data_IF_052874098326
#
_entry.id   IF_052874098326
#
_cell.length_a   1.000
_cell.length_b   1.000
_cell.length_c   1.000
_cell.angle_alpha   90.00
_cell.angle_beta   90.00
_cell.angle_gamma   90.00
#
_symmetry.space_group_name_H-M   'P 1'
#
loop_
_entity.id
_entity.type
_entity.pdbx_description
1 polymer ?
#
# COMPACT_ATOMS: atom_id res chain seq x y z
N UNK A 1 -44.46 -50.94 -33.88
CA UNK A 1 -44.63 -49.63 -33.53
C UNK A 1 -43.86 -49.26 -32.32
N UNK A 2 -42.60 -48.18 -32.14
CA UNK A 2 -41.83 -48.18 -31.28
C UNK A 2 -41.54 -46.64 -31.14
N UNK A 3 -42.75 -46.15 -29.85
CA UNK A 3 -42.76 -44.40 -29.55
C UNK A 3 -41.32 -44.50 -28.88
N UNK A 4 -40.25 -43.98 -29.23
CA UNK A 4 -38.91 -42.79 -28.81
C UNK A 4 -39.98 -42.06 -28.37
N UNK A 5 -39.95 -41.90 -26.72
CA UNK A 5 -39.84 -40.53 -25.79
C UNK A 5 -38.20 -40.01 -25.91
N UNK A 6 -38.66 -38.19 -26.39
CA UNK A 6 -37.15 -37.66 -26.47
C UNK A 6 -37.43 -37.21 -24.98
N UNK A 7 -36.59 -37.23 -24.01
CA UNK A 7 -36.51 -36.37 -22.89
C UNK A 7 -35.75 -35.34 -22.75
N UNK A 8 -36.40 -33.93 -23.17
CA UNK A 8 -35.34 -32.52 -23.03
C UNK A 8 -35.44 -32.33 -22.08
N UNK A 9 -34.13 -32.19 -21.42
CA UNK A 9 -33.29 -32.06 -20.34
C UNK A 9 -33.19 -30.55 -20.51
N UNK A 10 -33.77 -29.77 -19.80
CA UNK A 10 -33.36 -28.42 -19.51
C UNK A 10 -32.68 -28.11 -18.26
N UNK A 11 -31.53 -27.98 -18.93
CA UNK A 11 -30.30 -27.58 -17.85
C UNK A 11 -30.52 -25.98 -17.57
N UNK A 12 -31.27 -25.69 -16.11
CA UNK A 12 -31.53 -24.58 -15.35
C UNK A 12 -30.47 -24.00 -15.16
N UNK A 13 -29.52 -23.02 -16.29
CA UNK A 13 -28.37 -22.61 -15.08
C UNK A 13 -28.81 -21.47 -14.11
N UNK A 14 -28.98 -22.49 -13.04
CA UNK A 14 -28.76 -21.08 -11.43
C UNK A 14 -27.69 -20.51 -11.61
N UNK A 15 -27.36 -19.82 -12.15
CA UNK A 15 -26.55 -18.65 -11.55
C UNK A 15 -27.36 -17.60 -10.36
N UNK A 16 -26.53 -18.28 -9.28
CA UNK A 16 -26.05 -17.94 -8.22
C UNK A 16 -26.08 -16.20 -8.31
N UNK A 17 -26.34 -15.29 -8.08
CA UNK A 17 -26.65 -13.95 -8.20
C UNK A 17 -25.92 -14.03 -6.33
N UNK A 18 -24.54 -14.25 -6.43
CA UNK A 18 -23.33 -13.79 -4.82
C UNK A 18 -23.46 -12.33 -5.49
N UNK A 19 -24.22 -11.25 -4.50
CA UNK A 19 -23.80 -10.09 -4.51
C UNK A 19 -22.35 -9.84 -4.84
N UNK A 20 -21.93 -9.31 -5.68
CA UNK A 20 -20.27 -8.78 -6.08
C UNK A 20 -20.01 -8.26 -5.12
N UNK A 21 -19.10 -8.48 -4.18
CA UNK A 21 -18.52 -7.73 -3.04
C UNK A 21 -17.34 -6.59 -4.07
N UNK A 22 -17.36 -5.42 -3.85
CA UNK A 22 -17.57 -4.31 -4.38
C UNK A 22 -15.64 -4.04 -3.66
N UNK A 23 -15.10 -3.73 -5.30
CA UNK A 23 -13.73 -3.42 -4.34
C UNK A 23 -13.40 -2.99 -3.28
N UNK A 24 -12.55 -3.24 -2.37
CA UNK A 24 -12.32 -2.19 -1.18
C UNK A 24 -11.53 -1.22 -1.44
N UNK A 25 -12.48 0.00 -0.95
CA UNK A 25 -11.62 1.50 -1.23
C UNK A 25 -10.88 1.75 0.64
N UNK A 26 -10.91 1.01 1.17
CA UNK A 26 -10.42 0.78 2.55
C UNK A 26 -8.76 1.54 2.20
N UNK A 27 -7.72 1.20 1.56
CA UNK A 27 -6.69 1.38 1.64
C UNK A 27 -5.89 2.73 0.57
N UNK A 28 -7.70 3.36 0.06
CA UNK A 28 -7.21 4.86 -0.95
C UNK A 28 -7.98 5.92 0.75
N UNK A 29 -8.36 5.63 1.44
CA UNK A 29 -9.01 6.38 2.62
C UNK A 29 -7.67 7.76 3.40
N UNK A 30 -6.17 7.33 3.07
CA UNK A 30 -5.07 8.46 3.11
C UNK A 30 -5.11 9.27 1.94
N UNK A 31 -5.36 9.07 1.10
CA UNK A 31 -4.90 10.27 -0.30
C UNK A 31 -6.54 10.85 -0.53
N UNK A 32 -7.76 10.48 -0.42
CA UNK A 32 -9.10 10.85 -0.23
C UNK A 32 -8.97 11.99 1.03
N UNK A 33 -8.28 11.69 2.16
CA UNK A 33 -8.63 12.47 3.29
C UNK A 33 -7.54 13.72 2.77
N UNK A 34 -6.42 13.68 2.64
CA UNK A 34 -5.61 14.51 2.11
C UNK A 34 -6.13 15.47 0.60
N UNK A 35 -6.80 15.14 -0.27
CA UNK A 35 -7.38 15.33 -0.70
C UNK A 35 -8.55 16.70 -0.32
N UNK A 36 -9.03 15.67 0.58
CA UNK A 36 -10.85 16.91 1.13
C UNK A 36 -9.93 17.63 2.36
N UNK A 37 -8.70 17.49 2.73
CA UNK A 37 -8.52 19.17 3.41
C UNK A 37 -8.44 20.01 2.43
N UNK A 38 -8.10 20.28 1.14
CA UNK A 38 -7.76 21.36 -0.09
C UNK A 38 -9.24 21.27 -0.81
N UNK A 39 -9.89 20.47 -0.99
CA UNK A 39 -10.97 20.22 -1.51
C UNK A 39 -12.06 19.83 -0.61
N UNK A 40 -12.95 20.35 0.06
CA UNK A 40 -13.41 19.99 1.08
C UNK A 40 -14.90 18.93 0.85
N UNK A 41 -15.47 17.90 1.35
CA UNK A 41 -15.97 17.60 1.07
C UNK A 41 -17.73 17.97 0.26
N UNK A 42 -18.09 17.54 -0.46
CA UNK A 42 -19.14 18.11 -1.16
C UNK A 42 -19.26 19.15 -2.56
N UNK A 43 -17.85 19.84 -2.44
CA UNK A 43 -17.36 20.71 -3.21
C UNK A 43 -17.35 20.79 -4.59
N UNK A 44 -17.30 19.24 -4.97
CA UNK A 44 -17.29 18.29 -5.79
C UNK A 44 -18.32 17.21 -6.10
N UNK A 45 -18.58 16.66 -7.72
CA UNK A 45 -18.98 15.70 -7.33
C UNK A 45 -18.44 14.07 -7.07
N UNK A 46 -19.14 13.30 -6.73
CA UNK A 46 -18.07 11.76 -6.31
C UNK A 46 -18.85 10.87 -6.97
N UNK A 47 -18.64 9.47 -7.62
CA UNK A 47 -19.02 8.49 -7.97
C UNK A 47 -19.61 7.66 -6.29
N UNK A 48 -20.51 6.98 -6.47
CA UNK A 48 -21.09 6.20 -5.90
C UNK A 48 -19.98 4.97 -5.29
N UNK A 49 -19.87 4.36 -4.34
CA UNK A 49 -18.50 3.10 -3.63
C UNK A 49 -18.66 2.01 -4.39
N UNK A 50 -20.29 1.89 -4.93
CA UNK A 50 -20.37 1.13 -6.20
C UNK A 50 -20.51 1.41 -7.55
N UNK A 51 -19.80 2.57 -7.97
CA UNK A 51 -19.39 2.24 -9.40
C UNK A 51 -17.99 2.50 -9.62
N UNK A 52 -17.66 1.20 -8.95
CA UNK A 52 -16.18 0.73 -9.17
C UNK A 52 -15.55 0.51 -10.32
N UNK A 53 -16.63 0.49 -11.68
CA UNK A 53 -16.01 0.88 -13.11
C UNK A 53 -15.56 2.12 -13.55
N UNK A 54 -16.30 3.01 -12.92
CA UNK A 54 -15.39 4.45 -13.20
C UNK A 54 -14.59 5.00 -12.48
N UNK A 55 -14.72 4.30 -10.81
CA UNK A 55 -13.35 4.62 -10.35
C UNK A 55 -12.21 3.69 -10.74
N UNK A 56 -12.20 2.96 -10.81
CA UNK A 56 -10.96 1.77 -12.30
C UNK A 56 -10.63 2.84 -13.32
N UNK A 57 -11.40 3.36 -14.21
CA UNK A 57 -11.37 4.21 -14.82
C UNK A 57 -10.54 5.80 -14.49
N UNK A 58 -11.03 6.05 -13.32
CA UNK A 58 -10.34 7.01 -13.19
C UNK A 58 -8.85 7.06 -12.98
N UNK A 59 -8.78 6.00 -12.07
CA UNK A 59 -7.48 5.43 -11.46
C UNK A 59 -6.67 5.02 -13.07
N UNK A 60 -6.87 4.53 -13.82
CA UNK A 60 -6.42 4.47 -15.33
C UNK A 60 -6.18 5.96 -15.93
N UNK A 61 -7.36 6.89 -15.83
CA UNK A 61 -6.92 7.90 -16.09
C UNK A 61 -5.60 8.91 -15.71
N UNK A 62 -5.38 9.06 -14.68
CA UNK A 62 -4.53 9.34 -13.74
C UNK A 62 -3.31 8.92 -13.94
N UNK A 63 -2.68 7.74 -14.47
CA UNK A 63 -1.65 7.01 -14.32
C UNK A 63 -0.40 7.34 -15.07
N UNK A 64 0.58 8.29 -14.56
CA UNK A 64 1.56 8.42 -15.05
C UNK A 64 2.31 8.00 -16.52
N UNK A 65 3.25 8.60 -17.26
CA UNK A 65 3.98 7.78 -18.21
C UNK A 65 4.77 6.35 -17.62
N UNK A 66 5.43 6.87 -16.41
CA UNK A 66 6.30 5.81 -15.77
C UNK A 66 5.60 4.63 -15.10
N UNK A 67 4.41 4.32 -15.24
CA UNK A 67 3.74 3.33 -14.24
C UNK A 67 3.06 3.65 -13.18
N UNK A 68 3.61 4.73 -12.14
CA UNK A 68 3.16 4.96 -11.26
C UNK A 68 1.68 6.00 -11.17
N UNK A 69 1.79 6.76 -10.02
CA UNK A 69 0.34 7.56 -9.48
C UNK A 69 0.61 8.78 -8.85
N UNK A 70 0.42 9.81 -9.10
CA UNK A 70 0.21 10.95 -8.08
C UNK A 70 -0.19 10.46 -6.30
N UNK A 71 0.08 11.22 -5.44
CA UNK A 71 -0.57 10.75 -4.28
C UNK A 71 -1.70 11.83 -4.09
N UNK A 72 -2.46 11.46 -2.51
CA UNK A 72 -3.13 12.74 -2.00
C UNK A 72 -4.48 12.60 -3.52
N UNK A 73 -5.11 12.19 -4.18
CA UNK A 73 -6.22 12.13 -5.09
C UNK A 73 -7.28 11.52 -4.61
N UNK A 74 -8.36 12.06 -4.78
CA UNK A 74 -10.02 11.18 -4.33
C UNK A 74 -10.03 10.70 -5.72
N UNK A 75 -9.75 9.17 -5.99
CA UNK A 75 -10.43 8.29 -6.75
C UNK A 75 -11.68 8.26 -7.40
N UNK A 76 -12.79 8.82 -6.44
CA UNK A 76 -14.12 8.62 -6.94
C UNK A 76 -14.65 10.12 -7.61
N UNK A 77 -14.07 11.05 -7.06
CA UNK A 77 -14.18 12.31 -7.56
C UNK A 77 -14.74 12.22 -9.22
N UNK A 78 -15.14 12.95 -9.64
CA UNK A 78 -16.00 13.13 -10.87
C UNK A 78 -15.31 14.73 -11.64
N UNK A 79 -14.03 14.83 -11.66
CA UNK A 79 -13.27 15.55 -12.35
C UNK A 79 -12.53 15.16 -13.55
N UNK A 80 -12.32 16.26 -14.69
CA UNK A 80 -11.57 16.00 -15.73
C UNK A 80 -9.92 15.70 -15.26
N UNK A 81 -9.15 14.56 -15.44
CA UNK A 81 -8.30 14.29 -15.08
C UNK A 81 -7.41 15.38 -15.52
N UNK A 82 -7.23 15.71 -16.87
CA UNK A 82 -6.21 16.03 -17.39
C UNK A 82 -6.11 18.21 -16.72
N UNK A 83 -7.45 18.49 -16.30
CA UNK A 83 -7.90 19.59 -15.82
C UNK A 83 -7.16 19.56 -14.25
N UNK A 84 -7.61 18.25 -13.48
CA UNK A 84 -6.93 18.19 -12.19
C UNK A 84 -5.19 18.54 -12.17
N UNK A 85 -4.58 17.73 -13.34
CA UNK A 85 -3.00 17.48 -13.22
C UNK A 85 -2.32 18.33 -13.78
N UNK A 86 -2.99 19.53 -14.46
CA UNK A 86 -2.75 20.74 -14.88
C UNK A 86 -2.95 22.10 -13.98
N UNK A 87 -3.41 21.82 -12.96
CA UNK A 87 -3.50 22.82 -11.54
C UNK A 87 -2.55 22.41 -10.70
N UNK A 88 -2.08 21.07 -10.75
CA UNK A 88 -1.07 20.72 -9.75
C UNK A 88 0.26 21.13 -10.23
N UNK A 89 1.27 21.34 -9.16
CA UNK A 89 2.68 22.03 -9.25
C UNK A 89 3.56 20.65 -9.89
N UNK A 90 4.66 20.86 -10.57
CA UNK A 90 5.32 19.72 -10.97
C UNK A 90 5.90 18.85 -10.25
N UNK A 91 5.77 19.30 -8.82
CA UNK A 91 6.49 17.94 -7.60
C UNK A 91 5.18 17.45 -6.85
N UNK A 92 3.57 17.37 -7.29
CA UNK A 92 3.21 16.77 -7.31
C UNK A 92 2.26 16.45 -8.01
N UNK A 93 2.97 16.14 -9.23
CA UNK A 93 2.59 16.00 -10.92
C UNK A 93 3.47 14.11 -10.30
N UNK A 94 3.91 13.95 -10.03
CA UNK A 94 4.98 13.22 -9.60
C UNK A 94 4.79 11.58 -9.19
N UNK A 95 4.82 10.27 -9.56
CA UNK A 95 4.48 9.30 -9.15
C UNK A 95 5.24 9.11 -7.83
N UNK A 96 4.88 8.43 -6.69
CA UNK A 96 5.60 8.02 -5.67
C UNK A 96 4.60 6.92 -4.63
N UNK A 97 5.43 6.18 -4.04
CA UNK A 97 5.43 5.22 -3.15
C UNK A 97 4.76 5.81 -2.17
N UNK A 98 4.72 6.64 -1.63
CA UNK A 98 4.49 7.50 0.08
C UNK A 98 3.38 7.51 0.35
N UNK A 99 2.96 7.32 1.37
CA UNK A 99 1.64 7.93 1.51
C UNK A 99 0.53 6.44 1.21
N UNK A 100 1.53 5.48 1.49
CA UNK A 100 0.66 3.80 1.30
C UNK A 100 0.06 4.01 -0.42
N UNK A 101 1.07 4.94 -1.11
CA UNK A 101 0.41 5.33 -3.02
C UNK A 101 1.35 3.95 -4.12
N UNK A 102 0.21 3.90 -4.97
CA UNK A 102 0.69 2.91 -6.08
C UNK A 102 0.00 1.68 -5.54
N UNK A 103 0.36 0.78 -4.44
CA UNK A 103 -0.20 -0.46 -4.56
C UNK A 103 -1.07 -0.36 -4.14
N UNK A 104 -2.48 0.22 -3.52
CA UNK A 104 -3.84 0.22 -3.44
C UNK A 104 -4.45 0.37 -5.01
N UNK A 105 -3.92 1.29 -5.90
CA UNK A 105 -4.44 1.52 -7.63
C UNK A 105 -3.79 -0.10 -7.79
N UNK A 106 -3.06 -0.38 -7.93
CA UNK A 106 -2.68 -1.84 -8.35
C UNK A 106 -3.25 -3.45 -8.07
N UNK A 107 -3.59 -3.04 -7.01
CA UNK A 107 -5.12 -3.97 -5.85
C UNK A 107 -5.70 -3.82 -6.38
N UNK A 108 -6.62 -3.04 -6.76
CA UNK A 108 -7.60 -2.80 -6.88
C UNK A 108 -7.93 -2.77 -8.41
N UNK A 109 -7.27 -2.27 -9.49
CA UNK A 109 -6.97 -2.35 -10.97
C UNK A 109 -6.92 -4.17 -10.89
N UNK A 110 -6.14 -4.92 -9.69
CA UNK A 110 -6.41 -5.99 -10.41
C UNK A 110 -7.17 -7.14 -9.89
N UNK A 111 -8.43 -6.50 -9.05
CA UNK A 111 -9.55 -6.60 -8.51
C UNK A 111 -10.64 -6.70 -9.54
N UNK A 112 -10.75 -5.60 -10.01
CA UNK A 112 -11.55 -5.17 -11.06
C UNK A 112 -11.81 -6.35 -12.64
N UNK A 113 -10.14 -6.08 -12.50
CA UNK A 113 -9.61 -7.06 -13.89
C UNK A 113 -10.00 -8.33 -13.56
N UNK A 114 -10.15 -8.67 -12.53
CA UNK A 114 -10.62 -10.19 -12.13
C UNK A 114 -12.27 -10.06 -12.25
N UNK A 115 -12.99 -9.55 -12.34
CA UNK A 115 -14.43 -9.23 -12.25
C UNK A 115 -15.13 -8.86 -13.81
N UNK A 116 -14.17 -8.01 -14.08
CA UNK A 116 -14.79 -8.01 -15.93
C UNK A 116 -13.88 -8.24 -17.30
N UNK A 117 -13.12 -9.18 -16.76
CA UNK A 117 -11.29 -9.19 -17.62
C UNK A 117 -11.71 -8.40 -18.55
N UNK A 118 -11.59 -6.82 -18.49
CA UNK A 118 -11.31 -5.80 -19.15
C UNK A 118 -9.40 -5.52 -19.41
N UNK A 119 -9.15 -5.99 -20.21
CA UNK A 119 -7.13 -6.16 -20.40
C UNK A 119 -7.05 -4.31 -19.87
N UNK A 120 -7.65 -3.45 -19.97
CA UNK A 120 -6.90 -2.11 -19.79
C UNK A 120 -6.73 -2.15 -18.22
N UNK A 121 -7.18 -2.69 -17.32
CA UNK A 121 -7.00 -2.53 -15.90
C UNK A 121 -6.20 -3.46 -15.80
N UNK A 122 -5.47 -4.40 -15.75
CA UNK A 122 -4.46 -5.86 -16.41
C UNK A 122 -3.46 -5.12 -16.74
N UNK A 123 -3.19 -4.32 -17.70
CA UNK A 123 -2.20 -3.59 -18.57
C UNK A 123 -1.88 -2.35 -17.24
N UNK A 124 -2.77 -1.85 -16.74
CA UNK A 124 -2.52 -0.50 -16.07
C UNK A 124 -1.94 -0.81 -14.37
N UNK A 125 -2.78 -1.96 -13.89
CA UNK A 125 -2.02 -2.73 -12.77
C UNK A 125 -0.16 -3.26 -12.99
N UNK A 126 -0.27 -4.11 -14.27
CA UNK A 126 1.41 -4.34 -14.75
C UNK A 126 2.12 -3.50 -14.49
N UNK A 127 1.90 -1.84 -15.46
CA UNK A 127 2.62 -1.01 -15.50
C UNK A 127 2.82 -0.58 -13.81
N UNK A 128 1.86 -0.57 -12.99
CA UNK A 128 2.33 0.22 -11.86
C UNK A 128 3.53 -0.96 -10.88
N UNK A 129 3.08 -2.16 -11.14
CA UNK A 129 4.36 -2.96 -10.73
C UNK A 129 5.41 -2.94 -11.32
N UNK A 130 5.63 -2.38 -12.89
CA UNK A 130 6.71 -2.11 -13.50
C UNK A 130 7.06 -1.09 -12.44
N UNK A 131 6.69 -0.04 -12.30
CA UNK A 131 6.85 1.18 -11.48
C UNK A 131 7.61 0.67 -10.12
N UNK A 132 7.21 -0.17 -9.61
CA UNK A 132 7.85 -0.49 -8.14
C UNK A 132 9.02 -1.04 -8.39
N UNK A 133 9.05 -2.28 -9.47
CA UNK A 133 10.07 -2.88 -9.62
C UNK A 133 11.55 -1.50 -10.10
N UNK A 134 11.07 -0.32 -11.06
CA UNK A 134 12.04 0.16 -11.64
C UNK A 134 13.02 1.51 -10.83
N UNK A 135 11.46 1.56 -10.11
CA UNK A 135 12.00 2.61 -8.59
C UNK A 135 12.92 1.66 -7.05
N UNK A 136 13.13 0.66 -7.26
CA UNK A 136 13.74 0.05 -6.28
C UNK A 136 15.10 0.56 -6.35
N UNK A 137 16.04 0.75 -5.57
CA UNK A 137 17.34 0.94 -5.32
C UNK A 137 18.22 -0.34 -5.44
N UNK A 138 19.37 0.05 -5.96
CA UNK A 138 20.75 -1.03 -6.46
C UNK A 138 20.44 -1.46 -4.64
N UNK A 139 20.78 -1.27 -4.03
CA UNK A 139 20.63 -1.17 -2.33
C UNK A 139 19.37 -2.04 -1.67
N UNK A 140 18.12 -2.13 -2.73
CA UNK A 140 17.10 -2.93 -2.33
C UNK A 140 15.87 -2.21 -2.17
N UNK A 141 16.69 -1.04 -1.26
CA UNK A 141 15.13 0.10 -0.77
C UNK A 141 14.76 1.16 -1.58
N UNK A 142 13.44 1.63 -1.31
CA UNK A 142 12.37 2.62 -1.94
C UNK A 142 13.07 3.69 -1.17
N UNK A 143 12.85 5.07 -1.96
CA UNK A 143 12.52 5.81 -1.36
C UNK A 143 11.20 6.66 -0.76
N UNK A 144 11.55 7.60 0.27
CA UNK A 144 10.01 8.53 0.21
C UNK A 144 9.97 9.64 -0.53
N UNK A 145 9.20 10.65 -0.11
CA UNK A 145 8.90 11.90 -0.61
C UNK A 145 9.83 12.97 -0.58
N UNK A 146 10.14 13.25 0.72
CA UNK A 146 11.32 14.44 1.20
C UNK A 146 12.81 14.08 1.02
N UNK A 147 13.41 12.90 1.35
CA UNK A 147 14.51 12.78 1.62
C UNK A 147 15.03 11.36 0.39
N UNK A 148 15.99 11.92 -0.12
CA UNK A 148 16.72 10.16 -1.27
C UNK A 148 17.46 9.11 -0.30
N UNK A 149 16.36 8.66 0.61
CA UNK A 149 16.74 8.11 1.41
C UNK A 149 15.99 6.56 1.51
N UNK A 150 16.55 5.02 2.03
CA UNK A 150 15.78 3.79 2.28
C UNK A 150 15.04 4.70 3.23
N UNK A 151 13.35 4.50 3.10
CA UNK A 151 12.64 4.87 4.12
C UNK A 151 11.40 4.00 4.06
N UNK A 152 11.33 4.09 5.53
CA UNK A 152 10.25 3.18 6.06
C UNK A 152 9.11 4.02 6.48
N UNK A 153 9.30 4.95 7.01
CA UNK A 153 8.48 6.06 7.20
C UNK A 153 7.28 6.57 6.09
N UNK A 154 5.86 6.74 6.59
CA UNK A 154 4.14 6.36 5.72
C UNK A 154 4.18 4.85 5.43
N UNK A 155 5.04 4.38 5.46
CA UNK A 155 5.29 2.63 5.33
C UNK A 155 5.73 2.40 3.88
N UNK A 156 6.37 3.29 3.33
CA UNK A 156 6.75 3.36 2.24
C UNK A 156 7.62 1.83 1.66
N UNK A 157 8.82 1.45 2.22
CA UNK A 157 9.21 0.46 1.77
C UNK A 157 8.19 -1.11 2.68
N UNK A 158 7.88 -0.63 3.50
CA UNK A 158 6.76 -1.63 4.53
C UNK A 158 5.80 -2.50 3.48
N UNK A 159 4.74 -1.47 3.16
CA UNK A 159 3.87 -1.48 1.87
C UNK A 159 4.56 -2.50 0.54
N UNK A 160 4.99 -1.86 -0.01
CA UNK A 160 6.00 -2.28 -1.20
C UNK A 160 6.25 -3.96 -1.00
N UNK A 161 6.84 -4.12 0.77
CA UNK A 161 7.43 -5.35 0.82
C UNK A 161 6.33 -6.28 1.35
N UNK A 162 5.22 -5.79 1.92
CA UNK A 162 4.50 -6.80 1.91
C UNK A 162 3.40 -7.29 0.64
N UNK A 163 3.44 -6.28 -0.47
CA UNK A 163 2.79 -6.53 -1.79
C UNK A 163 3.71 -7.74 -2.21
N UNK A 164 4.99 -7.59 -2.47
CA UNK A 164 5.67 -8.36 -3.04
C UNK A 164 5.38 -9.58 -2.34
N UNK A 165 5.99 -9.61 -0.80
CA UNK A 165 5.51 -10.90 -0.68
C UNK A 165 4.57 -11.92 -0.92
N UNK A 166 3.39 -11.36 -0.90
CA UNK A 166 1.89 -11.37 -1.28
C UNK A 166 1.93 -12.10 -2.52
N UNK A 167 2.24 -11.62 -3.24
CA UNK A 167 2.48 -12.28 -4.73
C UNK A 167 3.28 -13.14 -4.70
N UNK A 168 4.33 -13.19 -4.07
CA UNK A 168 5.16 -14.54 -4.56
C UNK A 168 4.54 -15.33 -3.27
N UNK A 169 4.13 -15.26 -2.12
CA UNK A 169 3.18 -16.28 -1.38
C UNK A 169 1.95 -16.93 -2.49
N UNK A 170 1.64 -16.57 -3.29
CA UNK A 170 0.86 -16.69 -4.75
C UNK A 170 -0.46 -16.17 -4.09
N UNK A 171 -0.88 -14.88 -4.44
CA UNK A 171 -1.98 -14.32 -4.32
C UNK A 171 -2.50 -14.48 -5.31
N UNK A 172 -3.91 -15.06 -5.24
CA UNK A 172 -4.86 -15.71 -5.83
C UNK A 172 -5.53 -14.61 -6.95
N UNK A 173 -5.39 -12.72 -6.33
CA UNK A 173 -5.16 -11.73 -6.91
C UNK A 173 -4.53 -11.60 -8.33
N UNK A 174 -3.62 -11.89 -8.33
CA UNK A 174 -2.39 -12.10 -9.17
C UNK A 174 -2.00 -13.12 -9.80
N UNK A 175 -2.70 -13.83 -10.02
CA UNK A 175 -2.51 -15.13 -10.81
C UNK A 175 -2.04 -15.65 -12.27
N UNK A 176 -2.71 -14.39 -13.12
CA UNK A 176 -3.02 -13.56 -14.21
C UNK A 176 -1.43 -13.09 -14.54
N UNK A 177 -0.23 -12.94 -14.07
CA UNK A 177 1.01 -12.26 -13.68
C UNK A 177 1.41 -14.09 -14.82
N UNK A 178 2.60 -13.42 -15.64
CA UNK A 178 3.67 -13.70 -16.41
C UNK A 178 4.41 -14.33 -15.37
N UNK A 179 4.98 -16.10 -15.65
CA UNK A 179 6.13 -15.95 -15.19
C UNK A 179 7.01 -15.38 -14.90
N UNK A 180 7.45 -14.36 -16.33
CA UNK A 180 8.42 -13.51 -16.19
C UNK A 180 8.23 -12.66 -15.30
N UNK A 181 7.13 -11.70 -15.00
CA UNK A 181 7.15 -10.93 -13.86
C UNK A 181 6.91 -11.59 -12.57
N UNK A 182 6.65 -12.66 -12.22
CA UNK A 182 6.85 -12.79 -10.93
C UNK A 182 8.16 -13.07 -10.37
N UNK A 183 8.82 -13.12 -11.03
CA UNK A 183 10.81 -14.09 -11.34
C UNK A 183 11.08 -12.49 -10.54
N UNK A 184 10.47 -11.18 -11.63
CA UNK A 184 11.24 -9.99 -11.49
C UNK A 184 10.88 -9.62 -9.73
N UNK A 185 9.28 -9.80 -9.67
CA UNK A 185 8.87 -9.41 -7.87
C UNK A 185 9.77 -10.16 -7.46
N UNK A 186 9.84 -11.30 -7.75
CA UNK A 186 10.86 -12.17 -6.15
C UNK A 186 11.99 -12.02 -6.43
N UNK A 187 12.98 -11.53 -7.27
CA UNK A 187 13.99 -10.78 -7.54
C UNK A 187 14.16 -9.43 -6.38
N UNK A 188 13.08 -8.51 -6.40
CA UNK A 188 13.14 -7.49 -6.31
C UNK A 188 12.65 -7.89 -4.50
N UNK A 189 11.53 -8.58 -3.78
CA UNK A 189 11.18 -9.05 -2.77
C UNK A 189 12.73 -9.80 -1.83
N UNK A 190 13.93 -10.70 -2.62
CA UNK A 190 14.98 -10.80 -1.73
C UNK A 190 15.66 -9.70 -1.61
N UNK A 191 15.75 -8.68 -2.42
CA UNK A 191 16.55 -7.38 -2.29
C UNK A 191 16.29 -6.38 -1.01
N UNK A 192 14.67 -6.80 -1.31
CA UNK A 192 14.15 -5.14 -0.09
C UNK A 192 14.26 -6.13 1.13
N UNK A 193 14.19 -7.71 1.60
CA UNK A 193 14.59 -8.33 2.53
C UNK A 193 16.08 -8.34 3.22
N UNK A 194 16.83 -8.10 1.93
CA UNK A 194 18.29 -8.04 2.27
C UNK A 194 18.75 -6.52 3.04
N UNK A 195 17.66 -5.46 2.21
CA UNK A 195 18.22 -4.06 2.87
C UNK A 195 17.36 -3.85 4.19
N UNK A 196 16.25 -4.20 4.48
CA UNK A 196 15.66 -4.59 5.75
C UNK A 196 16.71 -5.05 7.03
N UNK A 197 16.91 -5.95 6.49
CA UNK A 197 17.84 -6.63 7.45
C UNK A 197 19.26 -5.89 7.66
N UNK A 198 19.86 -5.50 6.87
CA UNK A 198 21.03 -4.32 7.18
C UNK A 198 20.35 -3.29 8.16
N UNK A 199 19.30 -2.57 7.17
CA UNK A 199 18.85 -1.45 8.27
C UNK A 199 18.19 -1.54 9.65
N UNK A 200 18.49 -2.90 9.96
CA UNK A 200 18.57 -3.49 11.86
C UNK A 200 19.01 -2.39 12.44
N UNK A 201 19.53 -1.68 13.16
CA UNK A 201 20.11 -0.80 14.19
C UNK A 201 21.24 -1.89 14.64
N UNK A 202 22.12 -1.49 14.94
CA UNK A 202 23.20 -2.52 15.95
C UNK A 202 23.37 -1.31 16.93
N UNK A 203 23.43 -1.69 18.38
CA UNK A 203 23.57 -0.91 19.26
C UNK A 203 24.53 -1.58 20.43
N UNK A 204 26.17 -1.56 20.83
CA UNK A 204 26.39 -1.85 21.75
C UNK A 204 26.69 -3.61 21.43
N UNK A 205 26.82 -4.21 19.64
CA UNK A 205 26.92 -5.17 19.60
C UNK A 205 25.40 -6.37 19.37
N UNK A 206 24.10 -5.57 19.94
CA UNK A 206 22.73 -5.89 19.70
C UNK A 206 22.30 -5.63 18.60
N UNK A 207 21.35 -6.23 17.80
CA UNK A 207 20.47 -5.80 17.23
C UNK A 207 19.09 -5.08 17.84
N UNK A 208 18.40 -4.15 17.29
CA UNK A 208 17.58 -3.35 17.94
C UNK A 208 16.41 -3.58 16.93
N UNK A 209 15.41 -2.30 16.62
CA UNK A 209 15.15 -1.75 15.66
C UNK A 209 15.36 -0.94 14.60
N UNK A 210 14.23 -0.34 14.02
CA UNK A 210 14.80 0.38 12.82
C UNK A 210 14.34 1.92 13.11
N UNK A 211 15.11 2.78 11.95
CA UNK A 211 14.91 4.27 12.14
C UNK A 211 13.29 4.47 10.99
N UNK A 212 13.45 5.44 10.71
CA UNK A 212 12.31 6.05 9.96
C UNK A 212 12.97 6.24 8.29
N UNK A 213 14.22 6.58 8.43
CA UNK A 213 15.01 6.57 7.53
C UNK A 213 16.61 6.48 7.29
N UNK A 214 16.77 5.50 6.25
CA UNK A 214 18.32 4.73 6.58
C UNK A 214 19.31 5.84 5.19
N UNK A 215 20.42 5.60 5.33
CA UNK A 215 21.13 6.12 4.35
C UNK A 215 21.72 5.03 3.48
N UNK A 216 21.55 5.47 2.30
CA UNK A 216 21.44 4.85 0.90
C UNK A 216 22.61 3.46 1.04
N UNK A 217 24.14 3.95 1.56
CA UNK A 217 25.73 3.50 1.68
C UNK A 217 25.74 2.68 2.67
N UNK A 218 25.38 3.37 3.61
CA UNK A 218 25.89 3.03 4.95
C UNK A 218 24.50 2.37 6.26
N UNK A 219 23.54 2.03 5.43
CA UNK A 219 22.54 1.92 6.22
C UNK A 219 21.99 2.38 7.58
N UNK A 220 22.94 3.45 8.11
CA UNK A 220 22.37 4.05 9.29
C UNK A 220 21.44 4.93 9.47
N UNK A 221 21.06 5.41 10.51
CA UNK A 221 19.68 6.36 10.36
C UNK A 221 19.71 7.23 9.97
N UNK A 222 19.59 8.06 9.03
CA UNK A 222 19.71 9.64 8.60
C UNK A 222 18.23 10.42 8.85
N UNK A 223 18.50 11.72 9.03
CA UNK A 223 17.59 12.84 8.58
C UNK A 223 16.50 12.75 7.83
N UNK A 224 15.32 13.30 7.33
CA UNK A 224 14.49 13.49 6.12
C UNK A 224 14.38 14.99 6.67
N UNK A 225 12.91 15.15 6.93
CA UNK A 225 12.43 16.62 7.50
C UNK A 225 12.79 17.36 8.68
N UNK A 226 12.71 18.27 8.73
CA UNK A 226 13.75 19.17 10.13
C UNK A 226 13.48 18.87 11.58
N UNK A 227 12.05 18.00 12.07
CA UNK A 227 11.62 16.97 12.81
C UNK A 227 11.87 15.75 12.40
N UNK A 228 12.23 14.76 11.84
CA UNK A 228 13.11 13.41 11.52
C UNK A 228 13.93 13.60 11.93
N UNK A 229 14.76 13.39 12.66
CA UNK A 229 15.74 13.36 13.79
C UNK A 229 16.73 11.71 13.06
N UNK A 230 17.32 11.75 13.05
CA UNK A 230 18.01 9.96 13.21
C UNK A 230 17.71 9.69 14.47
N UNK A 231 17.20 8.46 14.08
CA UNK A 231 16.85 7.57 15.64
C UNK A 231 15.78 6.17 15.21
N UNK A 232 15.85 5.50 16.59
CA UNK A 232 14.82 4.24 16.21
C UNK A 232 13.27 4.53 16.54
N UNK A 233 12.64 4.19 15.92
CA UNK A 233 11.00 4.07 15.79
C UNK A 233 10.35 3.29 15.58
N UNK A 234 9.54 2.79 16.95
CA UNK A 234 8.42 2.24 17.10
C UNK A 234 7.64 1.94 16.16
N UNK A 235 7.00 3.08 15.25
CA UNK A 235 5.72 2.54 14.94
C UNK A 235 6.07 2.08 13.26
N UNK A 236 7.07 2.57 12.80
CA UNK A 236 7.97 1.89 11.41
C UNK A 236 8.33 0.20 12.11
N UNK A 237 8.72 0.04 12.90
CA UNK A 237 9.62 -1.03 13.38
C UNK A 237 8.58 -2.36 13.85
N UNK A 238 7.13 -1.69 14.44
CA UNK A 238 6.33 -2.80 14.76
C UNK A 238 5.88 -3.07 13.01
N UNK A 239 5.73 -2.30 11.92
CA UNK A 239 5.12 -2.65 10.58
C UNK A 239 5.87 -3.99 9.99
N UNK A 240 7.72 -3.76 10.14
CA UNK A 240 8.23 -4.53 9.87
C UNK A 240 8.17 -5.58 10.00
N UNK A 241 8.19 -5.84 11.54
CA UNK A 241 8.15 -6.71 12.45
C UNK A 241 6.86 -7.83 11.58
N UNK A 242 5.55 -7.09 11.83
CA UNK A 242 4.17 -7.19 11.10
C UNK A 242 4.54 -8.05 9.97
N UNK A 243 5.14 -7.39 8.89
CA UNK A 243 5.82 -7.92 7.46
C UNK A 243 6.58 -9.01 7.56
N UNK A 244 7.70 -9.10 8.31
CA UNK A 244 8.67 -10.20 8.60
C UNK A 244 7.49 -10.93 9.44
N UNK A 245 7.33 -11.26 9.79
CA UNK A 245 5.89 -12.11 10.26
C UNK A 245 4.84 -12.81 9.33
N UNK A 246 4.44 -12.32 8.48
CA UNK A 246 4.04 -12.75 7.66
C UNK A 246 4.85 -13.43 6.33
N UNK A 247 5.89 -13.82 6.50
CA UNK A 247 6.34 -14.66 5.57
C UNK A 247 6.58 -15.89 5.70
N UNK A 248 6.12 -16.68 4.83
CA UNK A 248 6.38 -18.24 5.06
C UNK A 248 7.53 -19.01 5.00
N UNK A 249 8.00 -19.28 5.80
CA UNK A 249 9.52 -20.57 6.05
C UNK A 249 10.54 -19.62 6.11
N UNK A 250 10.34 -18.58 6.87
CA UNK A 250 11.30 -17.68 7.37
C UNK A 250 12.88 -17.71 7.16
N UNK A 251 13.92 -17.39 6.75
CA UNK A 251 14.92 -17.47 6.96
C UNK A 251 15.56 -17.21 8.32
N UNK A 252 16.54 -18.08 8.75
CA UNK A 252 17.49 -17.61 9.93
C UNK A 252 17.52 -16.40 10.26
N UNK A 253 18.22 -15.15 9.59
CA UNK A 253 18.56 -14.12 10.01
C UNK A 253 17.49 -13.05 10.08
N UNK A 254 15.99 -13.58 9.43
CA UNK A 254 14.66 -13.47 9.73
C UNK A 254 14.31 -13.10 10.39
N UNK A 255 14.20 -14.59 11.00
CA UNK A 255 13.70 -14.87 12.24
C UNK A 255 14.48 -14.18 13.47
N UNK A 256 16.06 -14.30 13.48
CA UNK A 256 16.43 -13.37 14.14
C UNK A 256 16.17 -11.77 14.44
N UNK A 257 16.30 -11.31 13.36
CA UNK A 257 15.29 -9.81 12.87
C UNK A 257 14.42 -9.58 14.45
N UNK A 258 13.40 -10.68 13.59
CA UNK A 258 12.40 -10.90 14.14
C UNK A 258 12.34 -10.60 16.06
N UNK A 259 13.07 -11.53 16.54
CA UNK A 259 12.96 -12.03 17.74
C UNK A 259 14.27 -10.67 18.65
N UNK A 260 15.34 -10.33 17.65
CA UNK A 260 16.02 -9.27 18.41
C UNK A 260 14.78 -8.08 18.70
N UNK A 261 14.30 -7.48 17.36
CA UNK A 261 12.90 -5.95 17.16
C UNK A 261 12.04 -6.12 18.37
N UNK A 262 11.53 -7.29 18.35
CA UNK A 262 10.32 -7.64 19.24
C UNK A 262 10.96 -7.86 20.89
N UNK A 263 12.27 -8.26 21.18
CA UNK A 263 12.76 -8.13 22.61
C UNK A 263 13.04 -6.96 23.33
N UNK A 264 14.24 -6.47 21.75
CA UNK A 264 14.25 -4.25 22.50
C UNK A 264 12.54 -3.94 22.80
N UNK A 265 11.94 -3.79 21.66
CA UNK A 265 10.72 -3.18 22.01
C UNK A 265 10.18 -3.82 22.87
N UNK A 266 9.80 -4.96 23.48
CA UNK A 266 9.34 -5.22 25.24
C UNK A 266 10.49 -4.99 25.87
N UNK A 267 11.68 -4.54 26.46
CA UNK A 267 12.43 -4.26 27.07
C UNK A 267 12.55 -2.59 27.24
N UNK A 268 12.08 -2.29 26.03
CA UNK A 268 12.23 -0.62 25.90
C UNK A 268 10.42 -0.04 26.30
N UNK A 269 9.91 -0.71 26.60
CA UNK A 269 8.42 -0.53 26.22
C UNK A 269 8.18 0.87 27.59
N UNK A 270 7.18 1.60 27.81
CA UNK A 270 7.12 2.52 29.32
C UNK A 270 6.00 1.74 29.86
N UNK A 271 6.13 1.44 30.89
CA UNK A 271 5.28 0.76 31.99
C UNK A 271 4.36 1.81 32.55
N UNK A 272 3.01 1.63 33.34
CA UNK A 272 2.31 2.31 33.96
C UNK A 272 1.92 3.16 33.26
N UNK A 273 1.66 3.60 32.04
CA UNK A 273 1.08 4.08 31.19
C UNK A 273 -0.03 3.30 30.17
N UNK A 274 -0.98 4.36 29.59
CA UNK A 274 -1.49 3.82 27.92
C UNK A 274 -2.29 4.94 27.08
N UNK A 275 -1.99 5.29 26.31
CA UNK A 275 -2.61 6.04 25.00
C UNK A 275 -4.02 5.85 25.19
N UNK A 276 -5.14 6.81 25.63
CA UNK A 276 -6.34 6.75 25.14
C UNK A 276 -7.08 7.25 24.30
N UNK A 277 -7.92 6.88 23.45
CA UNK A 277 -8.33 8.21 22.49
C UNK A 277 -9.92 8.64 23.09
N UNK A 278 -10.20 10.03 23.28
CA UNK A 278 -10.47 10.60 23.96
C UNK A 278 -11.51 11.42 23.00
N UNK A 279 -12.82 11.16 23.12
CA UNK A 279 -13.66 12.63 22.81
C UNK A 279 -13.27 14.03 22.95
N UNK A 280 -13.21 15.13 22.37
CA UNK A 280 -12.92 16.31 22.68
C UNK A 280 -13.94 17.38 22.32
N UNK A 281 -14.72 16.94 21.23
CA UNK A 281 -15.85 17.86 20.83
C UNK A 281 -16.57 17.43 19.76
N UNK A 282 -17.51 17.93 19.10
CA UNK A 282 -18.31 17.15 17.92
C UNK A 282 -18.53 18.80 16.97
N UNK A 283 -17.84 17.78 15.84
CA UNK A 283 -17.67 18.81 14.84
C UNK A 283 -19.39 19.45 14.09
N UNK A 284 -18.83 20.67 14.10
CA UNK A 284 -20.25 21.62 14.42
C UNK A 284 -21.17 20.98 12.45
N UNK A 285 -20.60 21.07 11.79
CA UNK A 285 -20.96 20.67 10.59
C UNK A 285 -21.32 19.34 10.03
N UNK A 286 -20.50 18.56 10.63
CA UNK A 286 -20.25 17.20 9.95
C UNK A 286 -21.57 16.40 11.54
N UNK A 287 -21.44 16.72 12.29
CA UNK A 287 -22.02 16.18 13.77
C UNK A 287 -20.95 14.94 14.26
N UNK A 288 -19.62 14.76 13.27
CA UNK A 288 -18.69 13.67 14.07
C UNK A 288 -18.29 14.27 15.06
N UNK A 289 -17.48 13.42 16.16
CA UNK A 289 -17.13 12.88 16.84
C UNK A 289 -15.42 13.69 16.52
N UNK A 290 -14.63 14.86 17.64
CA UNK A 290 -13.63 15.18 17.27
C UNK A 290 -13.20 14.44 18.48
N UNK A 291 -11.41 13.83 17.61
CA UNK A 291 -11.14 12.26 19.23
C UNK A 291 -9.91 13.51 19.16
N UNK A 292 -8.63 13.44 20.46
CA UNK A 292 -7.44 13.34 20.81
C UNK A 292 -6.80 12.44 21.26
N UNK A 293 -5.60 11.87 21.51
CA UNK A 293 -5.22 10.75 22.10
C UNK A 293 -4.20 11.75 23.32
N UNK A 294 -4.83 10.88 24.88
CA UNK A 294 -4.04 11.21 25.42
C UNK A 294 -3.26 10.14 26.68
N UNK A 295 -2.44 10.30 27.19
CA UNK A 295 -1.46 9.49 28.00
C UNK A 295 -2.09 9.51 29.54
N UNK A 296 -2.37 8.56 29.54
CA UNK A 296 -3.03 8.19 30.93
C UNK A 296 -2.21 7.02 31.70
#
# INVERSE_FOLDING_TARGET
MKRTLLIIGCIALFTTLYGQEIPSLKYFRDGIKHWQMQHPEGSYPRWDETDFIHIADNIVAYQNEDGGWMKNIDWLAKLNPDSVIASLSPKHRRSTIDNRNVIPQITYLADVYQRTGNEKYRQAAERGIEYIINTQKENGGWRGWDADAITFNDDVTTNVMQFLCDVVQGDPLFKWLSRDNINRIAAAYHKGIDVILRCQVVQNGVKTIWAQQHDNITYEPVKARSYELPGLSAPESSQILLMLMSIDNPSQEVKEAITCGVKWMWNNRIEGIKVEKIVIGTDSVTGKNIYDRVVV
#
